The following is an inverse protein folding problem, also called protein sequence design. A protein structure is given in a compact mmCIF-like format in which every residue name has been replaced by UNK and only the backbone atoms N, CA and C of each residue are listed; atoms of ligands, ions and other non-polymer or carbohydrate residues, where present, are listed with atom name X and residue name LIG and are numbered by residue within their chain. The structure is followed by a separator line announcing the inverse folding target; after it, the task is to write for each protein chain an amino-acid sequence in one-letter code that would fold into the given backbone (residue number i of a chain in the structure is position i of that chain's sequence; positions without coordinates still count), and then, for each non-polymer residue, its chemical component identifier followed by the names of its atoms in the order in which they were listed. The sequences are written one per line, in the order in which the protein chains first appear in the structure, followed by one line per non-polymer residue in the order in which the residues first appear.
data_IF_336642017083
#
_entry.id   IF_336642017083
#
_cell.length_a   1.000
_cell.length_b   1.000
_cell.length_c   1.000
_cell.angle_alpha   90.00
_cell.angle_beta   90.00
_cell.angle_gamma   90.00
#
_symmetry.space_group_name_H-M   'P 1'
#
loop_
_entity.id
_entity.type
_entity.pdbx_description
1 polymer ?
#
# COMPACT_ATOMS: atom_id res chain seq x y z
N UNK A 1 -12.06 12.58 -13.89
CA UNK A 1 -10.95 12.30 -12.77
C UNK A 1 -11.35 13.55 -11.86
N UNK A 2 -11.68 13.48 -10.24
CA UNK A 2 -11.56 14.42 -9.31
C UNK A 2 -10.92 16.07 -9.72
N UNK A 3 -11.82 17.05 -9.57
CA UNK A 3 -11.26 18.22 -10.18
C UNK A 3 -9.70 18.79 -9.09
N UNK A 4 -10.30 17.75 -7.81
CA UNK A 4 -8.95 18.28 -6.43
C UNK A 4 -8.29 17.58 -6.50
N UNK A 5 -7.67 17.03 -7.19
CA UNK A 5 -6.66 15.97 -7.79
C UNK A 5 -5.54 16.91 -8.56
N UNK A 6 -4.57 17.40 -7.66
CA UNK A 6 -3.55 17.53 -7.89
C UNK A 6 -2.17 16.76 -8.46
N UNK A 7 -2.34 16.54 -9.72
CA UNK A 7 -1.52 15.45 -10.38
C UNK A 7 0.22 15.45 -10.44
N UNK A 8 1.20 17.31 -10.40
CA UNK A 8 1.99 17.64 -9.92
C UNK A 8 3.25 17.14 -9.08
N UNK A 9 1.94 16.45 -7.85
CA UNK A 9 3.10 16.10 -6.79
C UNK A 9 2.92 14.35 -6.56
N UNK A 10 2.72 13.60 -7.68
CA UNK A 10 2.36 12.16 -7.85
C UNK A 10 3.87 11.73 -8.67
N UNK A 11 5.06 11.22 -8.54
CA UNK A 11 6.17 10.58 -8.68
C UNK A 11 5.51 9.34 -9.38
N UNK A 12 4.91 8.55 -9.06
CA UNK A 12 4.83 7.66 -9.59
C UNK A 12 3.09 6.68 -9.26
N UNK A 13 2.73 5.44 -10.14
CA UNK A 13 1.49 5.14 -9.59
C UNK A 13 1.74 3.51 -9.56
N UNK A 14 1.37 2.77 -8.31
CA UNK A 14 1.35 1.51 -8.65
C UNK A 14 -0.44 0.92 -8.66
N UNK A 15 -0.35 0.53 -9.63
CA UNK A 15 -1.42 -0.93 -9.67
C UNK A 15 -1.73 -1.99 -8.99
N UNK A 16 -2.44 -2.20 -7.90
CA UNK A 16 -2.54 -3.53 -6.94
C UNK A 16 -3.87 -4.20 -7.31
N UNK A 17 -4.02 -5.70 -7.30
CA UNK A 17 -4.95 -6.51 -7.48
C UNK A 17 -5.78 -6.52 -6.15
N UNK A 18 -7.20 -6.74 -6.21
CA UNK A 18 -7.54 -7.55 -5.45
C UNK A 18 -7.16 -8.35 -4.28
N UNK A 19 -6.68 -9.48 -5.36
CA UNK A 19 -6.19 -10.52 -4.08
C UNK A 19 -4.95 -10.24 -3.78
N UNK A 20 -4.38 -9.38 -4.27
CA UNK A 20 -2.77 -9.03 -3.78
C UNK A 20 -3.46 -7.77 -2.14
N UNK A 21 -4.55 -7.28 -2.35
CA UNK A 21 -4.50 -6.49 -1.59
C UNK A 21 -5.59 -7.30 -0.25
N UNK A 22 -6.56 -7.93 -0.53
CA UNK A 22 -6.95 -8.94 0.24
C UNK A 22 -5.84 -10.14 1.09
N UNK A 23 -4.81 -10.73 0.22
CA UNK A 23 -4.05 -11.31 0.98
C UNK A 23 -2.95 -10.90 1.69
N UNK A 24 -2.67 -9.37 1.37
CA UNK A 24 -1.99 -8.64 2.22
C UNK A 24 -2.01 -8.13 3.57
N UNK A 25 -3.65 -8.20 3.84
CA UNK A 25 -4.60 -7.59 5.40
C UNK A 25 -4.65 -8.92 6.04
N UNK A 26 -4.94 -9.83 4.96
CA UNK A 26 -4.82 -11.25 6.03
C UNK A 26 -3.61 -11.77 6.54
N UNK A 27 -2.44 -12.15 5.90
CA UNK A 27 -1.54 -11.74 6.44
C UNK A 27 -1.03 -10.79 7.71
N UNK A 28 -1.44 -9.39 7.20
CA UNK A 28 -1.25 -8.67 8.52
C UNK A 28 -2.04 -8.93 9.61
N UNK A 29 -3.49 -9.09 9.52
CA UNK A 29 -4.24 -9.11 10.98
C UNK A 29 -3.43 -10.57 11.49
N UNK A 30 -3.18 -11.51 11.11
CA UNK A 30 -2.80 -12.89 11.36
C UNK A 30 -1.44 -13.02 11.87
N UNK A 31 -0.25 -12.25 11.20
CA UNK A 31 1.00 -11.94 12.00
C UNK A 31 1.22 -10.67 12.92
N UNK A 32 0.32 -9.78 12.87
CA UNK A 32 0.58 -8.63 13.38
C UNK A 32 -0.13 -8.26 14.59
N UNK A 33 -1.35 -8.74 14.25
CA UNK A 33 -2.84 -8.65 15.16
C UNK A 33 -3.68 -7.20 14.84
N UNK A 34 -2.91 -6.65 13.57
CA UNK A 34 -3.58 -5.17 13.07
C UNK A 34 -4.60 -5.58 11.79
N UNK A 35 -5.95 -5.44 12.45
CA UNK A 35 -7.45 -5.63 11.87
C UNK A 35 -7.33 -4.52 10.69
N UNK A 36 -7.34 -4.62 9.56
CA UNK A 36 -7.81 -3.14 8.47
C UNK A 36 -8.21 -3.37 7.39
N UNK A 37 -8.51 -2.90 6.58
CA UNK A 37 -9.63 -2.84 5.14
C UNK A 37 -8.70 -3.42 4.13
N UNK A 38 -8.89 -3.88 2.65
CA UNK A 38 -8.31 -4.28 2.16
C UNK A 38 -7.72 -2.88 1.01
N UNK A 39 -7.67 -1.55 0.89
CA UNK A 39 -7.00 -0.61 0.84
C UNK A 39 -6.06 -0.49 1.20
N UNK A 40 -6.04 -0.34 3.43
CA UNK A 40 -4.79 -0.59 3.66
C UNK A 40 -3.56 -1.66 3.20
N UNK A 41 -4.72 -2.69 2.91
CA UNK A 41 -3.60 -4.18 2.36
C UNK A 41 -3.24 -3.19 1.15
N UNK A 42 -3.56 -3.02 0.03
CA UNK A 42 -3.19 -2.24 -1.17
C UNK A 42 -2.06 -1.14 -0.63
N UNK A 43 -2.10 -0.19 0.11
CA UNK A 43 -0.49 0.24 0.04
C UNK A 43 -0.01 -0.35 0.40
N UNK A 44 -0.01 -1.21 1.79
CA UNK A 44 1.17 -2.03 2.60
C UNK A 44 1.72 -2.83 1.68
N UNK A 45 1.02 -3.83 0.88
CA UNK A 45 1.49 -4.65 -0.65
C UNK A 45 2.50 -3.59 -1.63
N UNK A 46 1.64 -2.61 -2.06
CA UNK A 46 3.02 -1.67 -2.04
C UNK A 46 4.35 -1.02 -2.15
N UNK A 47 3.94 -1.11 -0.37
CA UNK A 47 4.80 -0.41 0.40
C UNK A 47 6.28 -1.13 0.34
N UNK A 48 5.89 -2.93 0.77
CA UNK A 48 6.45 -4.08 0.94
C UNK A 48 7.01 -4.37 -0.10
N UNK A 49 6.63 -4.05 -1.70
CA UNK A 49 7.00 -4.38 -2.84
C UNK A 49 8.18 -3.59 -3.15
N UNK A 50 8.05 -1.98 -2.79
CA UNK A 50 8.97 -0.87 -3.16
C UNK A 50 10.38 -1.08 -1.90
N UNK A 51 10.21 -1.85 -1.21
CA UNK A 51 10.88 -2.12 0.28
C UNK A 51 12.09 -3.07 -0.45
N UNK A 52 11.74 -4.32 -1.34
CA UNK A 52 12.53 -5.40 -1.78
C UNK A 52 13.37 -4.56 -2.33
N UNK A 53 13.98 -3.78 -2.77
CA UNK A 53 14.93 -2.79 -3.68
C UNK A 53 15.36 -1.62 -3.37
N UNK A 54 14.56 -1.16 -2.20
CA UNK A 54 14.99 0.13 -1.86
C UNK A 54 15.43 0.27 -0.41
N UNK A 55 16.51 0.49 0.29
CA UNK A 55 17.13 -0.01 1.43
C UNK A 55 16.84 1.73 2.04
N UNK A 56 16.95 1.99 3.64
CA UNK A 56 16.63 3.06 4.15
C UNK A 56 15.61 3.30 4.27
N UNK A 57 14.37 3.10 3.62
CA UNK A 57 13.33 3.90 3.69
C UNK A 57 12.18 3.64 4.84
N UNK A 58 11.53 4.70 5.09
CA UNK A 58 9.95 4.96 5.94
C UNK A 58 9.03 4.62 4.96
N UNK A 59 8.30 4.35 4.99
CA UNK A 59 6.58 4.78 4.57
C UNK A 59 5.64 4.82 5.74
N UNK A 60 4.41 6.06 5.14
CA UNK A 60 3.60 6.59 6.11
C UNK A 60 2.66 6.67 5.49
N UNK A 61 1.54 6.15 5.79
CA UNK A 61 0.21 5.99 4.72
C UNK A 61 -0.53 6.90 6.33
N UNK A 62 -1.84 7.90 5.35
CA UNK A 62 -2.68 8.91 6.70
C UNK A 62 -3.99 8.02 6.21
#
# INVERSE_FOLDING_TARGET
MPKILDRSVIDDTVEVSDEEAYETVIALARKDGIPVGPTTGAILYAALNYAKTNKGIAVVMS
#
